data_IF_562947107056
#
_entry.id   IF_562947107056
#
_cell.length_a   1.000
_cell.length_b   1.000
_cell.length_c   1.000
_cell.angle_alpha   90.00
_cell.angle_beta   90.00
_cell.angle_gamma   90.00
#
_symmetry.space_group_name_H-M   'P 1'
#
loop_
_entity.id
_entity.type
_entity.pdbx_description
1 polymer ?
#
# COMPACT_ATOMS: atom_id res chain seq x y z
N UNK A 1 -8.31 84.34 -20.61
CA UNK A 1 -7.31 84.85 -22.08
C UNK A 1 -6.19 83.73 -22.44
N UNK A 2 -6.41 83.42 -23.59
CA UNK A 2 -5.12 82.44 -24.36
C UNK A 2 -5.30 81.29 -23.93
N UNK A 3 -5.54 80.02 -24.62
CA UNK A 3 -5.43 79.80 -25.87
C UNK A 3 -4.18 78.87 -26.07
N UNK A 4 -3.28 77.73 -26.27
CA UNK A 4 -4.22 77.11 -27.17
C UNK A 4 -2.82 76.30 -27.95
N UNK A 5 -2.56 75.37 -28.26
CA UNK A 5 -2.85 74.31 -29.41
C UNK A 5 -2.13 72.99 -29.74
N UNK A 6 -3.40 72.57 -30.36
CA UNK A 6 -3.21 70.24 -30.61
C UNK A 6 -1.96 70.87 -32.34
N UNK A 7 -2.18 69.35 -32.33
CA UNK A 7 -1.58 68.98 -34.00
C UNK A 7 -0.37 67.52 -33.78
N UNK A 8 -1.34 66.36 -33.99
CA UNK A 8 -1.27 66.04 -35.12
C UNK A 8 -0.36 64.92 -35.93
N UNK A 9 -0.39 63.88 -35.81
CA UNK A 9 -0.74 62.98 -36.69
C UNK A 9 0.58 62.78 -37.67
N UNK A 10 1.06 61.20 -38.00
CA UNK A 10 1.97 60.98 -39.38
C UNK A 10 2.76 59.75 -38.99
N UNK A 11 1.64 58.90 -39.95
CA UNK A 11 2.42 57.35 -39.86
C UNK A 11 3.48 57.32 -41.17
N UNK A 12 4.62 56.42 -41.36
CA UNK A 12 4.35 55.46 -41.91
C UNK A 12 5.59 54.08 -41.74
N UNK A 13 5.67 53.50 -42.42
CA UNK A 13 5.17 51.78 -42.81
C UNK A 13 6.59 51.75 -43.70
N UNK A 14 7.45 50.77 -43.54
CA UNK A 14 8.42 50.27 -43.77
C UNK A 14 8.67 48.33 -43.45
N UNK A 15 8.36 47.70 -43.14
CA UNK A 15 8.01 46.25 -44.09
C UNK A 15 9.86 45.52 -44.64
N UNK A 16 9.82 44.16 -44.33
CA UNK A 16 10.70 43.47 -44.47
C UNK A 16 12.21 43.34 -43.23
N UNK A 17 12.09 41.83 -42.80
CA UNK A 17 12.38 40.72 -43.62
C UNK A 17 12.56 39.63 -42.56
N UNK A 18 11.55 38.37 -42.78
CA UNK A 18 11.98 37.14 -42.22
C UNK A 18 13.67 36.67 -42.16
N UNK A 19 14.04 35.94 -40.42
CA UNK A 19 15.07 35.10 -40.84
C UNK A 19 14.90 34.05 -38.73
N UNK A 20 14.61 33.04 -39.77
CA UNK A 20 14.62 32.02 -38.17
C UNK A 20 16.17 31.65 -37.92
N UNK A 21 16.22 31.40 -36.40
CA UNK A 21 17.43 31.10 -36.20
C UNK A 21 17.08 29.59 -35.53
N UNK A 22 17.17 28.84 -35.58
CA UNK A 22 16.88 27.54 -34.98
C UNK A 22 18.07 26.97 -33.90
N UNK A 23 18.18 26.80 -32.50
CA UNK A 23 19.22 26.80 -32.05
C UNK A 23 18.99 25.40 -31.86
N UNK A 24 19.38 24.24 -32.83
CA UNK A 24 19.76 23.25 -32.04
C UNK A 24 21.10 22.78 -31.16
N UNK A 25 20.76 22.33 -29.63
CA UNK A 25 21.44 22.08 -28.90
C UNK A 25 22.23 20.35 -29.40
N UNK A 26 23.40 20.71 -29.21
CA UNK A 26 24.67 19.48 -29.42
C UNK A 26 24.33 18.21 -28.34
N UNK A 27 24.08 16.78 -28.87
CA UNK A 27 23.46 15.80 -28.49
C UNK A 27 24.89 15.08 -27.59
N UNK A 28 24.71 14.53 -26.63
CA UNK A 28 25.75 13.70 -25.89
C UNK A 28 26.53 12.59 -26.54
N UNK A 29 27.85 12.18 -26.75
CA UNK A 29 28.38 11.15 -27.30
C UNK A 29 27.80 10.11 -26.54
N UNK A 30 27.39 8.82 -27.35
CA UNK A 30 27.18 7.48 -27.49
C UNK A 30 28.65 6.41 -27.13
N UNK A 31 28.38 5.95 -25.76
CA UNK A 31 29.63 4.95 -26.01
C UNK A 31 29.84 3.56 -26.95
N UNK A 32 30.60 3.41 -27.84
CA UNK A 32 31.15 2.43 -28.42
C UNK A 32 31.45 1.07 -27.76
N UNK A 33 30.37 0.07 -28.76
CA UNK A 33 30.43 -1.25 -28.71
C UNK A 33 31.70 -1.88 -29.33
N UNK A 34 32.71 -2.94 -28.81
CA UNK A 34 33.82 -3.65 -29.22
C UNK A 34 34.17 -4.35 -28.27
N UNK A 35 33.29 -6.01 -28.52
CA UNK A 35 34.19 -7.14 -27.87
C UNK A 35 35.33 -7.20 -29.24
N UNK A 36 36.16 -7.90 -27.63
CA UNK A 36 37.02 -8.81 -28.13
C UNK A 36 37.87 -9.90 -26.95
N UNK A 37 38.08 -11.05 -27.02
CA UNK A 37 38.39 -11.88 -26.67
C UNK A 37 40.12 -11.72 -25.57
N UNK A 38 40.02 -12.23 -24.53
CA UNK A 38 40.91 -13.44 -23.89
C UNK A 38 42.70 -12.83 -24.24
N UNK A 39 43.12 -12.70 -22.90
CA UNK A 39 44.19 -13.86 -22.55
C UNK A 39 44.55 -13.58 -21.35
N UNK A 40 45.08 -14.76 -20.80
CA UNK A 40 45.64 -15.24 -19.25
C UNK A 40 46.91 -14.75 -19.37
N UNK A 41 47.32 -14.21 -17.67
CA UNK A 41 48.21 -14.73 -17.07
C UNK A 41 48.10 -15.28 -15.78
N UNK A 42 49.06 -16.35 -15.10
CA UNK A 42 49.12 -16.85 -14.34
C UNK A 42 49.72 -16.24 -13.06
N UNK A 43 49.33 -15.38 -11.56
CA UNK A 43 50.25 -15.45 -10.64
C UNK A 43 49.64 -16.09 -9.40
N UNK A 44 50.38 -17.81 -8.81
CA UNK A 44 50.38 -17.98 -8.13
C UNK A 44 51.69 -17.69 -7.28
N UNK A 45 51.42 -17.48 -5.60
CA UNK A 45 51.91 -17.79 -4.38
C UNK A 45 51.79 -17.12 -3.11
N UNK A 46 50.97 -17.56 -2.54
CA UNK A 46 50.96 -16.92 -1.01
C UNK A 46 49.90 -17.67 -0.15
N UNK A 47 50.38 -19.15 0.25
CA UNK A 47 49.72 -19.95 1.48
C UNK A 47 49.61 -18.76 2.84
N UNK A 48 48.51 -18.76 3.76
CA UNK A 48 48.41 -19.07 5.05
C UNK A 48 47.18 -19.35 5.50
N UNK A 49 47.44 -20.77 5.90
CA UNK A 49 46.44 -21.64 6.62
C UNK A 49 45.33 -21.01 7.51
N UNK A 50 44.50 -21.05 7.59
CA UNK A 50 43.11 -20.79 8.53
C UNK A 50 42.78 -22.48 9.42
N UNK A 51 43.37 -22.82 10.82
CA UNK A 51 42.78 -23.78 11.30
C UNK A 51 40.99 -24.58 10.90
N UNK A 52 41.00 -25.52 11.16
CA UNK A 52 39.55 -26.16 10.77
C UNK A 52 39.38 -26.71 12.18
N UNK A 53 38.42 -25.81 13.36
CA UNK A 53 38.34 -26.60 14.50
C UNK A 53 36.93 -27.92 13.98
N UNK A 54 37.74 -28.76 14.53
CA UNK A 54 36.96 -29.71 14.87
C UNK A 54 36.82 -30.33 16.30
N UNK A 55 35.26 -30.24 16.67
CA UNK A 55 34.93 -30.87 18.14
C UNK A 55 34.70 -32.23 18.29
N UNK A 56 35.46 -32.93 19.62
CA UNK A 56 35.40 -33.99 19.92
C UNK A 56 34.33 -35.01 19.99
N UNK A 57 34.29 -36.62 19.91
CA UNK A 57 33.67 -37.34 20.40
C UNK A 57 33.45 -37.73 21.69
N UNK A 58 31.89 -37.57 22.57
CA UNK A 58 32.29 -38.24 23.52
C UNK A 58 31.08 -38.93 23.75
N UNK A 59 31.20 -40.58 23.73
CA UNK A 59 30.20 -41.80 24.09
C UNK A 59 29.22 -42.05 24.94
N UNK A 60 28.56 -42.72 24.23
CA UNK A 60 27.78 -43.81 25.12
C UNK A 60 26.94 -43.51 26.28
N UNK A 61 25.37 -43.65 26.70
CA UNK A 61 24.81 -44.51 27.54
C UNK A 61 23.57 -44.50 26.64
N UNK A 62 22.91 -45.74 26.24
CA UNK A 62 21.63 -46.33 25.80
C UNK A 62 20.54 -46.14 27.33
N UNK A 63 19.15 -45.78 26.85
CA UNK A 63 18.53 -46.35 26.83
C UNK A 63 16.97 -46.46 26.47
N UNK A 64 16.40 -47.48 26.19
CA UNK A 64 15.22 -47.76 25.51
C UNK A 64 14.02 -47.33 25.77
N UNK A 65 13.36 -46.62 24.84
CA UNK A 65 11.74 -46.27 25.97
C UNK A 65 10.96 -47.07 25.06
N UNK A 66 10.43 -47.69 25.83
CA UNK A 66 9.44 -48.90 25.57
C UNK A 66 7.99 -47.98 25.27
N UNK A 67 7.40 -48.03 23.46
CA UNK A 67 6.08 -47.54 23.44
C UNK A 67 4.96 -48.79 23.67
N UNK A 68 4.34 -48.81 24.47
CA UNK A 68 3.10 -49.70 25.11
C UNK A 68 2.06 -49.22 24.55
N UNK A 69 1.19 -49.81 23.46
CA UNK A 69 0.32 -49.51 23.14
C UNK A 69 -0.99 -50.43 24.04
N UNK A 70 -2.32 -49.63 24.49
CA UNK A 70 -2.68 -50.45 25.43
C UNK A 70 -4.36 -50.35 24.41
N UNK A 71 -4.81 -51.52 24.35
CA UNK A 71 -5.95 -51.97 23.95
C UNK A 71 -7.03 -52.29 25.24
N UNK A 72 -7.90 -51.65 25.27
CA UNK A 72 -8.86 -52.17 26.15
C UNK A 72 -10.06 -51.74 26.08
N UNK A 73 -11.37 -52.73 25.28
CA UNK A 73 -12.41 -52.83 25.47
C UNK A 73 -12.91 -53.03 26.71
N UNK A 74 -14.09 -52.61 27.34
CA UNK A 74 -15.37 -53.44 27.32
C UNK A 74 -16.71 -52.32 28.15
N UNK A 75 -17.71 -52.82 27.51
CA UNK A 75 -18.85 -52.90 28.72
C UNK A 75 -19.81 -52.00 28.11
N UNK A 76 -21.16 -51.86 28.15
CA UNK A 76 -22.51 -51.18 27.85
C UNK A 76 -22.87 -51.53 29.35
N UNK A 77 -23.09 -50.32 29.60
CA UNK A 77 -24.72 -50.48 30.57
C UNK A 77 -25.88 -49.96 30.14
N UNK A 78 -27.05 -50.56 29.80
CA UNK A 78 -28.13 -50.14 29.08
C UNK A 78 -29.02 -49.68 30.19
N UNK A 79 -29.51 -47.79 30.06
CA UNK A 79 -30.30 -47.45 30.87
C UNK A 79 -31.99 -47.04 29.70
N UNK A 80 -32.67 -47.70 29.91
CA UNK A 80 -33.88 -47.55 29.81
C UNK A 80 -34.61 -46.06 30.56
N UNK A 81 -35.14 -45.47 29.14
CA UNK A 81 -35.60 -44.02 29.93
C UNK A 81 -36.53 -43.43 28.60
N UNK A 82 -37.65 -43.13 28.68
CA UNK A 82 -38.66 -43.40 27.90
C UNK A 82 -38.41 -42.67 26.63
N UNK A 83 -39.40 -43.04 25.56
CA UNK A 83 -40.06 -43.32 24.49
C UNK A 83 -40.15 -41.19 23.86
N UNK A 84 -39.33 -40.30 23.96
CA UNK A 84 -39.33 -39.27 23.20
C UNK A 84 -39.62 -39.44 21.79
N UNK A 85 -40.41 -39.10 20.64
CA UNK A 85 -40.18 -38.69 19.63
C UNK A 85 -39.21 -38.72 18.37
N UNK A 86 -39.01 -39.77 17.63
CA UNK A 86 -37.77 -39.63 16.43
C UNK A 86 -38.41 -38.06 15.68
N UNK A 87 -37.31 -37.15 15.69
CA UNK A 87 -37.04 -35.83 14.98
C UNK A 87 -37.13 -36.73 13.58
N UNK A 88 -38.00 -36.52 12.69
CA UNK A 88 -37.83 -36.72 11.04
C UNK A 88 -36.47 -36.63 10.48
N UNK A 89 -35.61 -37.04 10.37
CA UNK A 89 -34.41 -37.26 9.66
C UNK A 89 -34.73 -36.27 8.35
N UNK A 90 -34.35 -34.74 8.96
CA UNK A 90 -34.54 -33.78 7.71
C UNK A 90 -33.64 -33.97 6.78
N UNK A 91 -33.74 -34.32 5.42
CA UNK A 91 -32.93 -34.92 4.10
C UNK A 91 -31.55 -33.46 4.74
N UNK A 92 -30.26 -34.17 4.33
CA UNK A 92 -29.25 -33.45 4.66
C UNK A 92 -29.38 -32.53 3.57
N UNK A 93 -29.75 -31.10 4.06
CA UNK A 93 -29.34 -30.02 2.76
C UNK A 93 -27.99 -30.34 2.22
N UNK A 94 -28.34 -31.00 1.02
CA UNK A 94 -27.06 -31.14 0.08
C UNK A 94 -26.27 -28.99 0.11
N UNK A 95 -24.87 -29.15 0.47
CA UNK A 95 -24.42 -27.96 -0.26
C UNK A 95 -24.59 -28.01 -1.55
N UNK A 96 -24.98 -26.36 -1.79
CA UNK A 96 -25.33 -26.30 -3.42
C UNK A 96 -24.15 -27.12 -3.86
N UNK A 97 -24.29 -27.72 -5.51
CA UNK A 97 -23.36 -27.95 -5.98
C UNK A 97 -23.00 -26.47 -6.94
N UNK A 98 -21.70 -26.12 -6.80
CA UNK A 98 -21.83 -25.35 -8.50
C UNK A 98 -21.62 -23.21 -7.47
N UNK A 99 -21.05 -23.14 -6.64
CA UNK A 99 -20.91 -21.97 -5.88
C UNK A 99 -19.08 -21.93 -6.39
N UNK A 100 -19.00 -20.92 -7.65
CA UNK A 100 -18.00 -20.32 -7.53
C UNK A 100 -17.46 -19.17 -6.88
N UNK A 101 -15.82 -19.10 -6.99
CA UNK A 101 -15.37 -18.09 -5.88
C UNK A 101 -14.50 -17.02 -6.84
N UNK A 102 -14.65 -15.96 -6.29
CA UNK A 102 -13.43 -14.75 -6.10
C UNK A 102 -12.88 -14.58 -4.71
N UNK A 103 -11.55 -14.86 -5.25
CA UNK A 103 -10.47 -15.40 -3.61
C UNK A 103 -9.88 -13.93 -4.18
N UNK A 104 -8.81 -12.73 -2.63
CA UNK A 104 -8.36 -11.98 -2.78
C UNK A 104 -7.20 -12.32 -1.83
N UNK A 105 -6.23 -12.23 -2.35
CA UNK A 105 -4.75 -12.74 -1.60
C UNK A 105 -4.41 -11.29 -1.15
N UNK A 106 -3.94 -11.72 -0.20
CA UNK A 106 -3.30 -10.35 1.04
C UNK A 106 -2.06 -10.37 0.29
N UNK A 107 -0.71 -9.38 0.67
CA UNK A 107 0.67 -9.44 0.47
C UNK A 107 1.02 -10.23 1.68
N UNK A 108 0.19 -9.45 2.60
CA UNK A 108 0.85 -9.77 4.37
C UNK A 108 -0.43 -10.20 5.34
N UNK A 109 -0.31 -9.82 6.87
CA UNK A 109 -1.09 -10.28 7.69
C UNK A 109 -0.98 -8.94 8.16
N UNK A 110 -2.09 -7.72 7.82
CA UNK A 110 -2.20 -6.15 8.63
C UNK A 110 -3.74 -5.81 8.57
N UNK A 111 -3.91 -5.37 10.06
CA UNK A 111 -5.31 -4.87 10.04
C UNK A 111 -6.16 -4.32 8.83
N UNK A 112 -5.09 -3.40 7.95
CA UNK A 112 -6.15 -2.70 6.50
C UNK A 112 -6.06 -3.57 5.93
N UNK A 113 -6.30 -5.37 5.98
CA UNK A 113 -6.72 -5.86 4.57
C UNK A 113 -8.52 -6.57 6.01
N UNK A 114 -8.36 -5.88 7.29
CA UNK A 114 -9.70 -5.98 7.79
C UNK A 114 -10.86 -4.97 7.01
N UNK A 115 -10.23 -4.02 7.33
CA UNK A 115 -11.27 -2.81 6.17
C UNK A 115 -11.12 -3.55 4.81
N UNK A 116 -10.63 -3.92 4.21
CA UNK A 116 -10.97 -4.84 2.41
C UNK A 116 -10.95 -5.91 2.76
N UNK A 117 -11.63 -6.78 3.42
CA UNK A 117 -12.22 -7.75 4.18
C UNK A 117 -13.91 -7.52 4.39
N UNK A 118 -14.21 -6.50 5.00
CA UNK A 118 -15.32 -5.46 5.53
C UNK A 118 -15.86 -5.27 3.55
N UNK A 119 -14.72 -4.83 3.16
CA UNK A 119 -15.32 -3.92 1.59
C UNK A 119 -15.63 -5.31 0.91
N UNK A 120 -14.94 -6.42 0.97
CA UNK A 120 -15.37 -8.02 0.38
C UNK A 120 -16.69 -7.95 -0.02
N UNK A 121 -16.99 -8.34 1.99
CA UNK A 121 -18.74 -8.57 2.43
C UNK A 121 -19.59 -7.99 1.89
N UNK A 122 -19.50 -6.39 1.78
CA UNK A 122 -20.12 -5.48 1.24
C UNK A 122 -20.55 -5.64 -0.10
N UNK A 123 -19.50 -5.69 -0.76
CA UNK A 123 -19.44 -5.67 -2.38
C UNK A 123 -20.16 -7.35 -2.86
N UNK A 124 -19.99 -8.40 -1.85
CA UNK A 124 -21.08 -9.42 -2.33
C UNK A 124 -22.40 -9.04 -2.40
N UNK A 125 -22.43 -8.70 -0.84
CA UNK A 125 -24.19 -8.21 -0.72
C UNK A 125 -24.82 -7.02 -1.27
N UNK A 126 -23.93 -5.88 -1.86
CA UNK A 126 -24.30 -5.08 -2.99
C UNK A 126 -24.67 -5.50 -4.21
N UNK A 127 -23.90 -6.14 -4.70
CA UNK A 127 -23.70 -6.74 -6.07
C UNK A 127 -24.04 -8.53 -6.23
N UNK A 128 -25.26 -8.56 -5.30
CA UNK A 128 -25.48 -9.78 -5.12
C UNK A 128 -24.80 -11.29 -5.41
N UNK A 129 -23.90 -11.24 -5.25
CA UNK A 129 -22.97 -12.91 -5.53
C UNK A 129 -23.60 -13.81 -5.09
N UNK A 130 -24.24 -13.86 -3.95
CA UNK A 130 -24.45 -15.19 -3.44
C UNK A 130 -26.11 -15.82 -4.54
N UNK A 131 -26.74 -14.91 -4.76
CA UNK A 131 -28.00 -14.73 -6.04
C UNK A 131 -27.18 -15.57 -7.54
N UNK A 132 -26.17 -14.95 -7.39
CA UNK A 132 -25.60 -15.87 -8.87
C UNK A 132 -24.68 -16.90 -8.26
N UNK A 133 -25.29 -17.52 -7.24
CA UNK A 133 -24.30 -18.37 -6.95
C UNK A 133 -22.57 -18.40 -6.77
N UNK A 134 -21.86 -17.18 -6.27
CA UNK A 134 -21.06 -16.35 -6.33
C UNK A 134 -20.32 -16.38 -4.67
N UNK A 135 -19.27 -16.45 -3.85
CA UNK A 135 -18.59 -15.53 -3.15
C UNK A 135 -17.51 -15.32 -3.12
N UNK A 136 -17.04 -14.10 -2.36
CA UNK A 136 -16.19 -13.52 -2.35
C UNK A 136 -15.16 -13.99 -0.72
N UNK A 137 -13.54 -14.28 -0.89
CA UNK A 137 -13.19 -14.76 -0.06
C UNK A 137 -11.73 -14.50 -0.17
N UNK A 138 -11.55 -13.88 1.33
CA UNK A 138 -9.83 -13.12 1.49
C UNK A 138 -9.14 -14.25 2.36
N UNK A 139 -7.83 -14.74 1.64
CA UNK A 139 -6.80 -15.47 1.99
C UNK A 139 -5.45 -14.77 2.17
N UNK A 140 -5.30 -15.10 3.70
CA UNK A 140 -4.35 -14.26 4.23
C UNK A 140 -3.15 -14.72 3.42
N UNK A 141 -1.84 -13.77 3.33
CA UNK A 141 -0.37 -14.10 2.76
C UNK A 141 0.70 -14.48 3.50
N UNK A 142 1.58 -15.39 4.29
CA UNK A 142 2.90 -15.35 4.77
C UNK A 142 3.53 -14.09 5.28
N UNK A 143 3.24 -13.23 3.78
CA UNK A 143 4.31 -12.06 4.16
C UNK A 143 5.61 -12.65 3.14
N UNK A 144 5.60 -13.56 2.24
CA UNK A 144 6.50 -14.03 1.45
C UNK A 144 5.93 -14.15 0.02
N UNK A 145 6.75 -13.84 -1.47
CA UNK A 145 6.40 -14.04 -2.18
C UNK A 145 6.27 -15.76 -3.37
N UNK A 146 6.67 -16.34 -1.61
CA UNK A 146 6.78 -18.18 -1.74
C UNK A 146 5.00 -18.34 -1.84
N UNK A 147 4.30 -17.69 -0.54
CA UNK A 147 3.61 -17.95 -0.31
C UNK A 147 2.23 -17.41 -1.59
N UNK A 148 2.98 -16.40 -1.86
CA UNK A 148 1.84 -15.86 -2.95
C UNK A 148 2.08 -17.04 -4.69
N UNK A 149 3.36 -17.27 -4.66
CA UNK A 149 3.29 -18.40 -5.57
C UNK A 149 2.31 -20.08 -5.59
N UNK A 150 2.75 -20.10 -4.21
CA UNK A 150 2.07 -21.36 -3.52
C UNK A 150 0.22 -21.46 -4.03
N UNK A 151 0.02 -20.41 -3.46
CA UNK A 151 -1.20 -20.00 -3.45
C UNK A 151 -1.90 -20.05 -4.79
N UNK A 152 -1.19 -19.01 -6.00
CA UNK A 152 -1.67 -19.80 -7.03
C UNK A 152 -1.77 -20.80 -7.95
N UNK A 153 -0.68 -21.24 -7.40
CA UNK A 153 -0.45 -23.04 -7.89
C UNK A 153 -1.71 -23.62 -7.25
N UNK A 154 -2.06 -23.10 -5.93
CA UNK A 154 -3.05 -24.37 -5.88
C UNK A 154 -4.57 -23.85 -6.34
N UNK A 155 -4.44 -22.65 -6.39
CA UNK A 155 -5.65 -22.46 -7.14
C UNK A 155 -6.07 -22.72 -9.11
N UNK A 156 -4.90 -23.05 -9.20
CA UNK A 156 -4.40 -23.42 -10.63
C UNK A 156 -5.25 -24.87 -10.51
N UNK A 157 -5.70 -25.93 -9.51
CA UNK A 157 -6.25 -27.15 -9.14
C UNK A 157 -7.38 -27.19 -9.29
N UNK A 158 -8.14 -26.12 -8.77
CA UNK A 158 -9.58 -25.68 -8.24
C UNK A 158 -10.38 -25.05 -9.08
N UNK A 159 -11.36 -26.15 -9.92
CA UNK A 159 -12.48 -25.40 -10.69
C UNK A 159 -13.11 -24.60 -10.35
N UNK A 160 -13.48 -23.86 -9.13
CA UNK A 160 -14.71 -23.41 -8.71
C UNK A 160 -13.97 -21.95 -8.32
N UNK A 161 -13.00 -21.55 -9.04
CA UNK A 161 -12.00 -20.55 -8.80
C UNK A 161 -12.96 -19.81 -10.03
N UNK A 162 -13.41 -18.50 -9.78
CA UNK A 162 -13.93 -17.83 -11.39
C UNK A 162 -12.92 -16.49 -11.18
N UNK A 163 -12.49 -16.14 -10.32
CA UNK A 163 -11.31 -15.04 -10.27
C UNK A 163 -10.58 -14.36 -8.90
N UNK A 164 -9.17 -14.52 -9.11
CA UNK A 164 -8.52 -14.06 -8.33
C UNK A 164 -7.84 -12.56 -8.35
N UNK A 165 -8.17 -11.54 -6.80
CA UNK A 165 -7.40 -10.31 -7.05
C UNK A 165 -6.39 -10.36 -5.88
N UNK A 166 -4.90 -10.00 -6.58
CA UNK A 166 -4.03 -10.23 -5.57
C UNK A 166 -3.54 -8.79 -4.78
N UNK A 167 -2.81 -8.38 -3.97
CA UNK A 167 -1.75 -7.15 -3.70
C UNK A 167 -0.68 -8.03 -3.76
N UNK A 168 -0.02 -7.75 -5.04
CA UNK A 168 1.76 -8.65 -5.36
C UNK A 168 2.47 -7.70 -4.39
N UNK A 169 3.05 -8.75 -3.30
CA UNK A 169 4.26 -8.11 -2.63
C UNK A 169 5.19 -7.61 -3.19
N UNK A 170 6.26 -8.22 -4.25
CA UNK A 170 7.02 -7.46 -5.05
C UNK A 170 6.08 -7.61 -6.06
N UNK A 171 6.90 -6.62 -6.72
CA UNK A 171 6.13 -5.81 -7.95
C UNK A 171 7.42 -6.58 -9.12
N UNK A 172 8.31 -6.92 -8.77
CA UNK A 172 9.34 -7.53 -9.90
C UNK A 172 9.32 -8.63 -10.13
N UNK A 173 8.70 -9.66 -9.14
CA UNK A 173 9.10 -11.02 -9.17
C UNK A 173 7.65 -12.03 -10.35
N UNK A 174 8.75 -12.18 -11.25
CA UNK A 174 8.82 -13.16 -12.34
C UNK A 174 7.59 -14.18 -11.95
N UNK A 175 8.22 -14.90 -10.88
CA UNK A 175 7.47 -16.07 -10.81
C UNK A 175 5.87 -16.08 -10.17
N UNK A 176 5.83 -14.74 -9.28
CA UNK A 176 4.28 -14.65 -9.85
C UNK A 176 3.60 -14.13 -10.19
N UNK A 177 4.06 -13.41 -11.14
CA UNK A 177 3.38 -13.00 -12.50
C UNK A 177 3.13 -14.16 -13.32
N UNK A 178 4.12 -14.90 -13.39
CA UNK A 178 4.28 -16.67 -14.39
C UNK A 178 2.68 -17.19 -13.96
N UNK A 179 1.99 -17.68 -12.23
CA UNK A 179 1.36 -17.98 -11.89
C UNK A 179 0.36 -17.38 -11.88
N UNK A 180 0.11 -15.79 -12.18
CA UNK A 180 -0.96 -15.26 -12.73
C UNK A 180 -1.47 -15.30 -14.21
N UNK A 181 -0.54 -15.46 -14.69
CA UNK A 181 -1.15 -15.52 -16.28
C UNK A 181 -1.52 -17.06 -16.53
N UNK A 182 -0.82 -17.87 -15.73
CA UNK A 182 -1.19 -19.41 -15.59
C UNK A 182 -3.07 -19.68 -15.50
N UNK A 183 -3.05 -18.64 -14.58
CA UNK A 183 -4.82 -18.90 -13.84
C UNK A 183 -5.40 -18.08 -14.79
N UNK A 184 -5.04 -16.77 -15.69
CA UNK A 184 -5.19 -15.95 -16.52
C UNK A 184 -5.79 -17.38 -17.93
N UNK A 185 -4.88 -18.04 -18.22
CA UNK A 185 -4.71 -18.64 -19.73
C UNK A 185 -5.96 -19.64 -19.14
N UNK A 186 -6.18 -20.07 -17.73
CA UNK A 186 -7.33 -21.30 -17.62
C UNK A 186 -8.83 -20.75 -17.65
N UNK A 187 -8.82 -19.40 -17.94
CA UNK A 187 -9.75 -18.26 -17.67
C UNK A 187 -10.42 -17.92 -16.40
N UNK A 188 -9.52 -18.09 -15.84
CA UNK A 188 -9.91 -17.10 -14.19
C UNK A 188 -9.94 -16.12 -14.36
N UNK A 189 -10.13 -14.90 -13.93
CA UNK A 189 -10.07 -13.27 -13.69
C UNK A 189 -9.21 -13.05 -12.98
N UNK A 190 -8.07 -12.31 -13.66
CA UNK A 190 -7.20 -11.89 -12.89
C UNK A 190 -7.39 -10.35 -12.78
N UNK A 191 -6.96 -10.01 -11.46
CA UNK A 191 -6.38 -8.20 -11.11
C UNK A 191 -5.64 -7.94 -10.33
N UNK A 192 -5.33 -7.18 -10.23
CA UNK A 192 -4.30 -6.40 -9.23
C UNK A 192 -4.48 -5.33 -8.50
N UNK A 193 -4.97 -5.42 -6.95
CA UNK A 193 -5.18 -4.74 -5.60
C UNK A 193 -4.25 -3.94 -5.10
N UNK A 194 -4.15 -2.66 -4.65
CA UNK A 194 -3.34 -2.26 -3.65
C UNK A 194 -2.10 -2.13 -3.99
N UNK A 195 -0.91 -3.65 -3.85
CA UNK A 195 0.51 -3.75 -4.65
C UNK A 195 -0.40 -4.56 -6.05
N UNK A 196 0.39 -3.69 -6.95
CA UNK A 196 0.60 -4.16 -8.24
C UNK A 196 2.11 -4.56 -9.11
N UNK A 197 2.24 -5.33 -9.81
CA UNK A 197 3.26 -5.72 -10.74
C UNK A 197 3.98 -4.78 -11.20
N UNK A 198 5.35 -4.88 -11.48
CA UNK A 198 6.33 -3.71 -12.41
C UNK A 198 5.72 -3.56 -13.55
N UNK A 199 4.48 -2.58 -13.74
CA UNK A 199 4.14 -2.12 -15.13
C UNK A 199 4.65 -1.97 -16.32
N UNK A 200 5.87 -1.66 -15.83
CA UNK A 200 7.02 -1.55 -17.27
C UNK A 200 7.49 -2.79 -17.68
N UNK A 201 7.63 -4.09 -16.72
CA UNK A 201 7.78 -4.96 -17.34
C UNK A 201 7.10 -6.07 -17.11
N UNK A 202 6.21 -5.81 -16.73
CA UNK A 202 4.76 -6.99 -17.01
C UNK A 202 3.69 -6.27 -16.90
N UNK A 203 3.23 -5.36 -17.87
CA UNK A 203 2.34 -4.93 -18.58
C UNK A 203 0.91 -5.96 -18.56
N UNK A 204 1.04 -6.92 -19.84
CA UNK A 204 0.47 -8.04 -19.78
C UNK A 204 0.24 -9.25 -18.76
N UNK A 205 0.34 -9.23 -17.26
CA UNK A 205 0.26 -9.36 -16.26
C UNK A 205 -1.25 -9.79 -15.62
N UNK A 206 -2.18 -8.59 -16.10
CA UNK A 206 -3.57 -8.57 -15.09
C UNK A 206 -4.15 -7.32 -16.34
N UNK A 207 -5.00 -7.34 -16.25
CA UNK A 207 -5.71 -6.43 -17.47
C UNK A 207 -6.30 -5.02 -16.57
N UNK A 208 -6.73 -5.02 -15.41
CA UNK A 208 -6.73 -4.04 -14.48
C UNK A 208 -6.43 -3.88 -13.12
N UNK A 209 -5.98 -2.75 -12.23
CA UNK A 209 -5.88 -2.37 -10.95
C UNK A 209 -6.85 -1.73 -10.41
N UNK A 210 -7.15 -2.31 -9.11
CA UNK A 210 -7.54 -1.13 -8.43
C UNK A 210 -6.61 -0.67 -6.77
N UNK A 211 -6.82 0.74 -6.33
CA UNK A 211 -6.11 1.11 -5.19
C UNK A 211 -5.62 2.64 -5.18
N UNK A 212 -4.38 2.68 -4.41
CA UNK A 212 -4.19 4.05 -4.14
C UNK A 212 -3.25 4.98 -5.60
N UNK A 213 -3.36 5.92 -5.97
CA UNK A 213 -2.19 6.95 -6.40
C UNK A 213 -1.70 7.53 -5.43
N UNK A 214 -0.70 6.26 -4.92
CA UNK A 214 0.40 6.76 -4.19
C UNK A 214 1.21 8.38 -4.55
N UNK A 215 1.28 8.87 -5.68
CA UNK A 215 2.17 10.02 -5.59
C UNK A 215 0.90 11.24 -5.28
N UNK A 216 -0.09 10.99 -5.67
CA UNK A 216 -1.12 12.09 -5.32
C UNK A 216 -1.34 11.86 -3.54
N UNK A 217 -0.97 10.68 -2.79
CA UNK A 217 -0.97 10.30 -1.43
C UNK A 217 -0.51 11.22 -0.90
N UNK A 218 1.43 10.86 -1.33
CA UNK A 218 2.53 11.80 -1.25
C UNK A 218 2.06 13.18 -1.28
N UNK A 219 1.50 13.53 -2.48
CA UNK A 219 1.22 14.92 -2.52
C UNK A 219 0.24 15.94 -1.50
N UNK A 220 -0.70 15.01 -1.20
CA UNK A 220 -1.50 15.59 -0.04
C UNK A 220 -1.03 15.76 1.05
N UNK A 221 -0.55 14.22 1.71
CA UNK A 221 0.30 14.54 2.55
C UNK A 221 1.38 16.06 3.08
N UNK A 222 2.30 16.39 1.75
CA UNK A 222 2.81 17.19 1.86
C UNK A 222 2.39 18.75 1.83
N UNK A 223 1.00 18.70 1.37
CA UNK A 223 0.38 19.90 1.47
C UNK A 223 -0.37 19.93 2.70
N UNK A 224 -0.79 19.06 3.41
CA UNK A 224 -1.46 19.25 4.35
C UNK A 224 -0.44 19.76 5.86
N UNK A 225 1.00 19.32 5.54
CA UNK A 225 2.37 19.53 6.22
C UNK A 225 2.73 21.06 6.23
N UNK A 226 2.40 21.13 4.80
CA UNK A 226 3.21 22.67 4.57
C UNK A 226 2.02 23.76 5.27
N UNK A 227 0.97 23.22 5.28
CA UNK A 227 -0.43 24.01 6.02
C UNK A 227 -0.18 24.11 7.66
N UNK A 228 0.44 22.74 7.98
CA UNK A 228 0.24 23.38 9.37
C UNK A 228 1.42 23.99 10.23
N UNK A 229 2.54 23.52 8.91
CA UNK A 229 4.09 24.47 9.42
C UNK A 229 3.99 25.62 9.15
N UNK A 230 2.98 26.19 7.97
CA UNK A 230 2.63 27.56 7.85
C UNK A 230 1.80 28.26 8.96
N UNK A 231 1.15 27.73 9.90
CA UNK A 231 0.23 27.80 10.66
C UNK A 231 0.68 27.94 12.06
N UNK A 232 1.92 27.35 12.08
CA UNK A 232 2.81 27.61 13.30
C UNK A 232 3.96 28.40 13.39
N UNK A 233 4.18 29.09 11.85
CA UNK A 233 4.88 30.17 11.46
C UNK A 233 6.05 29.70 11.03
N UNK A 234 6.38 28.09 10.98
CA UNK A 234 7.85 27.89 10.23
C UNK A 234 7.55 28.02 9.08
N UNK A 235 8.38 28.56 8.31
CA UNK A 235 8.61 29.12 6.87
C UNK A 235 10.12 28.32 6.13
N UNK A 236 10.65 27.33 7.23
CA UNK A 236 11.75 26.60 6.76
C UNK A 236 12.04 25.37 7.89
N UNK A 237 12.50 24.21 7.23
CA UNK A 237 13.33 23.69 8.44
C UNK A 237 13.56 22.22 7.40
N UNK A 238 14.29 21.41 8.47
CA UNK A 238 14.46 20.06 7.89
C UNK A 238 13.04 18.88 7.80
N UNK A 239 12.99 17.41 7.20
CA UNK A 239 11.78 16.51 7.78
C UNK A 239 12.60 14.88 7.52
N UNK A 240 12.48 14.28 7.70
CA UNK A 240 12.75 12.83 7.74
C UNK A 240 11.45 11.99 7.40
N UNK A 241 11.35 11.55 6.27
CA UNK A 241 10.68 10.36 6.50
C UNK A 241 10.98 8.86 6.67
N UNK A 242 9.95 8.38 7.29
CA UNK A 242 10.32 7.23 7.35
C UNK A 242 9.29 5.91 7.01
N UNK A 243 9.86 4.87 6.49
CA UNK A 243 9.25 3.00 6.01
C UNK A 243 9.88 2.34 6.03
N UNK A 244 9.07 1.08 6.08
CA UNK A 244 10.30 -0.51 6.02
C UNK A 244 10.72 -0.37 4.63
N UNK A 245 10.34 -0.47 4.23
CA UNK A 245 11.29 -0.31 2.39
C UNK A 245 11.20 1.30 1.68
N UNK A 246 12.20 1.68 1.58
CA UNK A 246 11.89 3.51 0.85
C UNK A 246 12.23 3.16 -0.41
N UNK A 247 12.45 1.79 -0.94
CA UNK A 247 13.19 1.51 -2.33
C UNK A 247 11.53 0.73 -2.80
N UNK A 248 10.35 0.30 -1.96
CA UNK A 248 9.30 0.09 -2.63
C UNK A 248 8.52 0.91 -3.20
N UNK A 249 8.30 0.93 -4.12
CA UNK A 249 7.39 1.87 -5.42
C UNK A 249 6.23 2.48 -4.25
N UNK A 250 5.37 1.84 -3.64
CA UNK A 250 4.20 3.02 -3.27
C UNK A 250 4.83 3.68 -1.87
N UNK A 251 6.11 3.84 -1.57
CA UNK A 251 6.61 3.81 -0.01
C UNK A 251 7.45 5.46 -0.95
N UNK A 252 8.65 4.69 -2.43
CA UNK A 252 8.84 5.84 -3.12
C UNK A 252 8.18 6.65 -4.02
N UNK A 253 6.87 6.19 -4.10
CA UNK A 253 5.88 7.24 -4.53
C UNK A 253 5.48 8.35 -3.54
N UNK A 254 5.24 7.90 -2.42
CA UNK A 254 4.62 8.51 -0.98
C UNK A 254 5.66 9.46 -0.92
N UNK A 255 6.98 9.20 -0.91
CA UNK A 255 7.93 10.14 -0.52
C UNK A 255 8.29 11.00 -1.10
N UNK A 256 8.40 11.10 -2.74
CA UNK A 256 8.58 11.72 -3.60
C UNK A 256 7.23 12.89 -3.78
N UNK A 257 5.78 12.41 -3.56
CA UNK A 257 4.50 13.35 -3.75
C UNK A 257 5.48 14.06 -2.22
N UNK A 258 4.91 13.80 -1.09
CA UNK A 258 5.20 14.63 -0.12
C UNK A 258 6.42 15.71 -0.07
N UNK A 259 7.69 15.47 -0.96
CA UNK A 259 8.82 15.85 -1.09
C UNK A 259 8.41 17.29 -2.13
N UNK A 260 7.77 16.65 -3.59
CA UNK A 260 7.13 17.81 -4.42
C UNK A 260 6.27 18.87 -3.64
N UNK A 261 5.13 18.24 -2.67
CA UNK A 261 4.46 19.34 -2.11
C UNK A 261 4.44 20.15 -1.01
N UNK A 262 5.02 19.43 -0.45
CA UNK A 262 5.86 20.70 1.16
C UNK A 262 6.51 21.83 0.60
N UNK A 263 7.20 22.04 -0.09
CA UNK A 263 7.52 23.17 -0.62
C UNK A 263 9.14 23.20 -0.37
N UNK A 264 9.88 24.18 -1.39
CA UNK A 264 11.39 24.38 -1.33
C UNK A 264 12.30 25.08 -0.03
N UNK A 265 11.08 25.41 0.64
CA UNK A 265 11.71 25.97 2.12
C UNK A 265 11.98 24.86 2.86
N UNK A 266 11.55 23.49 3.15
CA UNK A 266 12.03 22.72 3.32
C UNK A 266 12.54 21.23 2.86
N UNK A 267 13.53 20.99 3.43
CA UNK A 267 15.02 20.13 3.35
C UNK A 267 14.38 18.66 3.73
N UNK A 268 14.60 17.93 3.02
CA UNK A 268 14.39 16.40 3.41
C UNK A 268 16.05 15.74 3.58
N UNK A 269 15.76 15.61 4.93
CA UNK A 269 16.97 15.46 5.73
C UNK A 269 17.73 14.18 5.44
N UNK A 270 16.69 13.02 5.57
CA UNK A 270 17.14 11.68 5.43
C UNK A 270 15.54 10.54 5.36
N UNK A 271 15.83 9.89 5.00
CA UNK A 271 14.95 8.52 4.48
C UNK A 271 15.11 7.14 5.30
N UNK A 272 14.13 7.22 6.31
CA UNK A 272 15.45 5.72 7.06
C UNK A 272 14.18 4.63 6.75
N UNK A 273 14.70 3.51 5.87
CA UNK A 273 14.34 2.21 6.41
C UNK A 273 14.16 1.43 7.62
N UNK A 274 13.02 1.01 7.70
CA UNK A 274 13.00 -0.14 8.91
C UNK A 274 13.11 -1.47 9.17
N UNK A 275 12.40 -1.78 7.88
CA UNK A 275 12.49 -4.08 7.22
C UNK A 275 11.14 -3.70 7.79
N UNK A 276 10.08 -3.21 8.27
CA UNK A 276 8.84 -3.53 8.85
C UNK A 276 9.19 -4.02 10.16
N UNK A 277 10.32 -3.91 11.19
CA UNK A 277 11.27 -4.02 12.57
C UNK A 277 10.47 -2.89 13.18
N UNK A 278 9.62 -3.12 13.68
CA UNK A 278 8.75 -2.05 15.02
C UNK A 278 9.42 -1.48 15.73
N UNK A 279 11.26 -2.09 16.45
CA UNK A 279 11.40 -1.44 17.59
C UNK A 279 12.62 -1.10 16.28
N UNK A 280 12.97 -1.14 15.28
CA UNK A 280 13.87 -0.16 14.72
C UNK A 280 13.13 0.78 13.85
N UNK A 281 11.74 1.32 13.57
CA UNK A 281 11.13 2.09 13.38
C UNK A 281 11.17 2.85 14.35
N UNK A 282 11.24 2.57 16.16
CA UNK A 282 11.19 3.95 17.24
C UNK A 282 12.64 4.09 16.93
N UNK A 283 13.53 3.23 17.15
CA UNK A 283 15.12 3.84 17.12
C UNK A 283 15.54 4.60 16.05
N UNK A 284 14.68 4.36 14.59
CA UNK A 284 14.52 5.71 13.66
C UNK A 284 14.29 6.93 13.99
N UNK A 285 13.27 7.08 14.66
CA UNK A 285 12.80 8.33 14.95
C UNK A 285 13.69 8.93 16.54
N UNK A 286 14.19 8.11 17.39
CA UNK A 286 14.97 8.45 18.14
C UNK A 286 16.40 8.93 17.67
N UNK A 287 16.95 8.39 16.95
CA UNK A 287 18.35 8.52 15.85
C UNK A 287 17.78 10.08 15.16
N UNK A 288 16.58 9.81 14.23
CA UNK A 288 16.40 11.34 13.35
C UNK A 288 16.57 12.87 14.29
N UNK A 289 15.77 12.54 15.60
CA UNK A 289 16.00 13.62 16.25
C UNK A 289 17.14 13.94 17.17
N UNK A 290 17.96 13.17 16.99
CA UNK A 290 19.59 13.07 17.98
C UNK A 290 20.40 13.89 16.58
N UNK A 291 20.17 12.98 15.21
CA UNK A 291 21.46 13.35 14.35
C UNK A 291 20.92 14.79 13.78
N UNK A 292 19.38 15.23 13.11
CA UNK A 292 18.83 16.09 13.17
C UNK A 292 18.00 17.30 14.02
N UNK A 293 19.16 18.26 14.48
CA UNK A 293 18.19 18.90 16.14
C UNK A 293 17.30 20.08 15.39
N UNK A 294 17.45 20.34 13.77
CA UNK A 294 17.00 21.30 13.27
C UNK A 294 15.29 20.75 12.25
N UNK A 295 14.83 19.61 13.01
CA UNK A 295 13.63 19.75 12.24
C UNK A 295 12.63 20.41 12.40
N UNK A 296 11.90 20.22 11.64
CA UNK A 296 10.29 20.98 11.70
C UNK A 296 8.81 19.73 11.50
N UNK A 297 9.85 18.47 10.80
CA UNK A 297 8.45 17.45 10.65
C UNK A 297 9.35 15.99 10.93
N UNK A 298 8.19 15.19 11.41
CA UNK A 298 8.12 13.96 10.90
C UNK A 298 7.33 13.26 10.12
N UNK A 299 7.76 12.21 9.08
CA UNK A 299 7.01 11.83 8.03
C UNK A 299 6.78 10.08 8.46
N UNK A 300 5.53 10.06 8.59
CA UNK A 300 5.32 8.29 8.51
C UNK A 300 4.68 7.82 7.32
N UNK A 301 5.15 7.36 6.58
CA UNK A 301 4.85 6.35 5.10
C UNK A 301 4.00 5.45 5.25
N UNK A 302 4.16 4.88 6.26
CA UNK A 302 3.48 3.05 6.58
C UNK A 302 2.79 2.95 7.82
N UNK A 303 1.34 2.77 7.69
CA UNK A 303 0.94 2.48 9.02
C UNK A 303 1.26 2.58 10.54
N UNK A 304 2.50 1.99 10.48
CA UNK A 304 3.24 1.25 12.23
C UNK A 304 4.09 2.80 12.35
N UNK A 305 4.69 3.78 11.64
CA UNK A 305 5.31 4.32 11.51
C UNK A 305 4.96 5.87 12.55
N UNK A 306 3.11 5.51 12.42
CA UNK A 306 2.43 6.94 13.46
C UNK A 306 2.52 6.69 14.48
N UNK A 307 2.50 5.51 15.07
CA UNK A 307 2.58 5.15 16.59
C UNK A 307 4.19 5.27 16.96
N UNK A 308 4.61 5.00 16.25
CA UNK A 308 6.63 4.96 16.50
C UNK A 308 6.45 6.59 16.86
N UNK A 309 6.51 7.04 16.01
CA UNK A 309 6.55 8.98 15.69
C UNK A 309 6.32 9.89 17.06
N UNK A 310 5.39 9.17 17.25
CA UNK A 310 4.24 9.47 18.57
C UNK A 310 4.91 9.47 19.98
N UNK A 311 4.97 8.19 19.77
CA UNK A 311 5.69 7.49 21.28
C UNK A 311 6.84 8.17 21.70
N UNK A 312 8.02 8.25 20.34
CA UNK A 312 9.47 8.83 20.79
C UNK A 312 9.45 10.37 20.98
N UNK A 313 8.48 11.02 20.20
CA UNK A 313 8.36 12.21 19.96
C UNK A 313 7.10 12.71 21.88
N UNK A 314 6.69 12.34 22.27
CA UNK A 314 6.51 12.17 23.71
C UNK A 314 7.60 12.10 24.51
N UNK A 315 8.19 10.94 24.39
CA UNK A 315 9.60 10.38 25.40
C UNK A 315 10.81 11.32 25.29
N UNK A 316 10.99 12.04 24.05
CA UNK A 316 11.97 13.15 24.10
C UNK A 316 11.48 14.65 24.30
N UNK A 317 9.88 15.00 24.63
CA UNK A 317 9.63 16.10 25.11
C UNK A 317 9.53 17.00 23.62
N UNK A 318 9.69 16.25 22.85
CA UNK A 318 9.70 17.12 21.39
C UNK A 318 8.55 17.91 21.12
N UNK A 319 7.36 18.39 21.88
CA UNK A 319 6.45 18.82 21.63
C UNK A 319 5.84 19.79 23.17
N UNK A 320 6.96 20.04 24.13
CA UNK A 320 7.08 20.80 25.42
C UNK A 320 6.92 21.99 24.88
N UNK A 321 7.60 22.67 24.74
CA UNK A 321 7.38 24.40 23.95
C UNK A 321 6.91 24.49 22.79
N UNK A 322 6.63 25.65 22.64
CA UNK A 322 6.15 26.08 21.42
C UNK A 322 7.75 26.22 20.20
N UNK A 323 8.47 26.81 20.69
CA UNK A 323 9.86 26.16 20.06
C UNK A 323 10.19 24.61 19.51
N UNK A 324 9.76 23.53 20.36
CA UNK A 324 9.81 22.17 20.20
C UNK A 324 9.14 21.63 19.31
N UNK A 325 7.87 22.26 19.09
CA UNK A 325 6.92 22.22 18.49
C UNK A 325 6.95 21.42 16.96
N UNK A 326 7.27 20.13 17.03
CA UNK A 326 7.45 19.34 15.84
C UNK A 326 5.79 18.64 14.80
N UNK A 327 5.95 19.33 13.87
CA UNK A 327 4.63 18.74 12.91
C UNK A 327 5.00 16.87 12.73
N UNK A 328 4.06 16.14 12.88
CA UNK A 328 3.84 14.82 12.81
C UNK A 328 2.99 14.34 11.71
N UNK A 329 3.01 14.31 10.84
CA UNK A 329 2.05 13.85 9.43
C UNK A 329 2.47 12.58 9.27
N UNK A 330 1.37 11.54 8.54
CA UNK A 330 1.53 10.05 8.93
C UNK A 330 0.02 9.43 7.38
N UNK A 331 0.79 8.65 7.00
CA UNK A 331 -0.22 7.44 6.13
C UNK A 331 -0.80 6.57 7.13
N UNK A 332 -2.21 6.19 6.86
CA UNK A 332 -2.76 4.72 7.09
C UNK A 332 -3.43 5.56 8.21
N UNK A 333 -4.56 4.32 9.19
CA UNK A 333 -5.26 4.68 10.33
C UNK A 333 -5.04 3.70 11.16
N UNK A 334 -3.80 2.89 12.19
CA UNK A 334 -4.09 1.81 12.85
C UNK A 334 -4.52 2.54 13.44
N UNK A 335 -5.04 1.74 14.62
CA UNK A 335 -6.20 2.63 15.85
C UNK A 335 -4.78 2.54 16.55
N UNK A 336 -4.19 2.69 16.63
CA UNK A 336 -2.89 3.11 17.83
C UNK A 336 -2.77 4.39 17.49
N UNK A 337 -2.87 4.55 16.10
CA UNK A 337 -2.40 5.96 15.37
C UNK A 337 -4.14 6.82 15.62
N UNK A 338 -5.12 6.70 15.67
CA UNK A 338 -6.39 7.30 15.78
C UNK A 338 -6.21 7.84 17.79
N UNK A 339 -5.71 7.32 18.15
CA UNK A 339 -5.82 7.32 19.57
C UNK A 339 -4.27 8.41 19.71
N UNK A 340 -3.60 8.38 19.37
CA UNK A 340 -2.11 9.44 18.96
C UNK A 340 -2.82 10.83 18.13
N UNK A 341 -3.28 10.53 17.24
CA UNK A 341 -4.26 11.94 16.79
C UNK A 341 -5.19 12.43 17.70
N UNK A 342 -5.78 11.64 18.21
CA UNK A 342 -6.83 12.27 19.38
C UNK A 342 -6.02 12.89 20.95
N UNK A 343 -4.99 12.56 21.07
CA UNK A 343 -3.76 13.06 22.03
C UNK A 343 -3.03 14.09 21.83
N UNK A 344 -3.35 14.65 20.58
CA UNK A 344 -2.86 15.48 19.98
C UNK A 344 -1.10 15.37 19.33
N UNK A 345 -1.07 14.50 19.35
CA UNK A 345 0.52 13.89 19.06
C UNK A 345 0.61 13.67 17.76
N UNK A 346 -0.60 13.56 16.46
CA UNK A 346 -0.46 13.29 15.84
C UNK A 346 -1.42 14.56 15.03
N UNK A 347 -0.93 15.30 13.71
CA UNK A 347 -1.59 16.42 13.23
C UNK A 347 -1.79 16.21 11.87
N UNK A 348 -2.02 15.52 10.93
CA UNK A 348 -3.06 15.10 9.77
C UNK A 348 -2.68 13.75 9.74
N UNK A 349 -3.26 12.95 8.42
CA UNK A 349 -3.46 11.92 8.47
C UNK A 349 -3.72 11.43 6.77
N UNK A 350 -2.93 10.79 6.07
CA UNK A 350 -3.59 10.34 4.68
C UNK A 350 -3.51 9.27 5.09
N UNK A 351 -5.16 8.93 4.54
CA UNK A 351 -5.83 7.21 4.75
C UNK A 351 -6.02 6.90 3.66
N UNK A 352 -5.74 5.53 3.19
CA UNK A 352 -6.10 5.19 1.87
C UNK A 352 -7.98 4.45 2.35
N UNK A 353 -8.34 3.87 1.32
CA UNK A 353 -9.79 3.69 0.79
C UNK A 353 -9.77 1.77 1.00
N UNK A 354 -8.95 0.77 1.75
CA UNK A 354 -8.89 -0.59 1.47
C UNK A 354 -10.59 -0.94 1.73
N UNK A 355 -11.89 -0.37 2.13
CA UNK A 355 -12.84 -0.80 2.05
C UNK A 355 -13.62 -0.74 0.96
N UNK A 356 -13.32 0.36 -0.30
CA UNK A 356 -13.70 0.20 -1.25
C UNK A 356 -12.74 -0.49 -2.11
N UNK A 357 -11.45 -0.94 -1.95
CA UNK A 357 -10.86 -1.59 -2.77
C UNK A 357 -11.42 -2.99 -2.82
N UNK A 358 -12.43 -3.39 -1.66
CA UNK A 358 -12.76 -4.73 -1.44
C UNK A 358 -14.02 -4.54 -2.17
N UNK A 359 -14.88 -3.25 -1.69
CA UNK A 359 -16.50 -3.25 -2.82
C UNK A 359 -16.02 -3.26 -4.55
N UNK A 360 -14.96 -3.04 -4.81
CA UNK A 360 -14.59 -2.54 -6.27
C UNK A 360 -13.89 -3.96 -6.42
N UNK A 361 -13.53 -4.29 -6.08
CA UNK A 361 -12.83 -5.63 -6.55
C UNK A 361 -14.08 -6.91 -6.79
N UNK A 362 -15.07 -6.65 -5.97
CA UNK A 362 -16.61 -7.76 -6.04
C UNK A 362 -16.71 -6.79 -7.60
N UNK A 363 -17.47 -6.00 -7.36
CA UNK A 363 -17.88 -5.50 -8.30
C UNK A 363 -17.09 -5.91 -10.09
N UNK A 364 -15.79 -5.16 -10.12
CA UNK A 364 -14.77 -5.56 -11.10
C UNK A 364 -14.33 -7.15 -11.68
N UNK A 365 -14.27 -7.93 -10.36
CA UNK A 365 -14.47 -9.75 -10.77
C UNK A 365 -16.14 -10.33 -11.54
N UNK A 366 -17.12 -9.93 -10.69
CA UNK A 366 -18.41 -10.00 -11.31
C UNK A 366 -18.43 -9.65 -12.72
N UNK A 367 -18.08 -8.53 -13.21
CA UNK A 367 -18.50 -8.11 -13.97
C UNK A 367 -17.51 -8.63 -15.16
N UNK A 368 -16.04 -8.80 -14.91
CA UNK A 368 -15.62 -9.93 -15.54
C UNK A 368 -16.14 -11.52 -16.08
N UNK A 369 -16.56 -11.59 -15.07
CA UNK A 369 -17.05 -13.30 -14.93
C UNK A 369 -17.71 -13.38 -15.85
N UNK A 370 -19.17 -12.42 -15.97
CA UNK A 370 -20.70 -12.05 -16.39
C UNK A 370 -20.51 -11.61 -17.68
N UNK A 371 -19.25 -11.33 -18.21
CA UNK A 371 -18.65 -10.42 -19.47
C UNK A 371 -19.51 -9.57 -19.34
N UNK A 372 -19.58 -8.39 -18.45
CA UNK A 372 -20.64 -7.41 -18.37
C UNK A 372 -19.40 -6.14 -18.62
N UNK A 373 -19.44 -6.03 -19.89
CA UNK A 373 -18.43 -5.01 -20.78
C UNK A 373 -18.98 -3.31 -20.47
N UNK A 374 -20.43 -3.34 -20.26
CA UNK A 374 -20.76 -1.82 -19.64
C UNK A 374 -20.16 -1.50 -18.24
N UNK A 375 -20.40 -2.23 -17.62
CA UNK A 375 -19.99 -2.01 -16.23
C UNK A 375 -18.96 -1.79 -15.82
N UNK A 376 -17.80 -2.77 -16.76
CA UNK A 376 -16.20 -2.42 -16.88
C UNK A 376 -15.65 -1.30 -17.29
N UNK A 377 -16.68 -0.96 -18.74
CA UNK A 377 -16.32 0.49 -19.40
C UNK A 377 -16.36 1.64 -18.62
N UNK A 378 -17.59 1.43 -17.82
CA UNK A 378 -18.00 2.56 -16.37
C UNK A 378 -16.52 2.74 -15.40
N UNK A 379 -16.42 1.60 -15.07
CA UNK A 379 -14.98 1.55 -14.25
C UNK A 379 -13.80 1.97 -15.04
N UNK A 380 -13.75 1.89 -15.79
CA UNK A 380 -12.46 2.37 -16.55
C UNK A 380 -12.79 3.18 -17.87
N UNK A 381 -13.42 4.23 -17.61
CA UNK A 381 -13.76 4.96 -18.82
C UNK A 381 -12.44 5.53 -19.93
N UNK A 382 -11.18 5.58 -19.60
CA UNK A 382 -10.02 5.58 -20.32
C UNK A 382 -9.52 4.33 -20.68
N UNK A 383 -10.01 3.62 -20.67
CA UNK A 383 -9.15 2.31 -21.01
C UNK A 383 -8.58 2.29 -22.42
N UNK A 384 -7.30 1.70 -23.09
CA UNK A 384 -6.88 2.28 -24.02
C UNK A 384 -5.79 3.47 -23.79
N UNK A 385 -5.89 4.53 -23.12
CA UNK A 385 -4.92 5.01 -22.93
C UNK A 385 -4.08 4.80 -21.82
N UNK A 386 -2.75 5.44 -22.08
CA UNK A 386 -1.82 5.68 -20.50
C UNK A 386 -2.56 5.06 -19.67
N UNK A 387 -2.18 4.22 -18.64
CA UNK A 387 -2.51 4.17 -17.23
C UNK A 387 -4.13 4.09 -17.13
N UNK A 388 -5.32 3.79 -18.06
CA UNK A 388 -6.51 3.44 -18.20
C UNK A 388 -7.22 2.65 -17.71
N UNK A 389 -6.10 2.11 -17.49
CA UNK A 389 -6.47 0.21 -16.77
C UNK A 389 -6.23 0.71 -15.21
N UNK A 390 -6.25 1.64 -14.75
CA UNK A 390 -6.14 2.00 -13.18
C UNK A 390 -7.11 2.51 -12.90
N UNK A 391 -7.91 2.26 -11.79
CA UNK A 391 -8.92 2.73 -10.67
C UNK A 391 -8.35 3.18 -9.56
N UNK A 392 -8.50 4.36 -8.92
CA UNK A 392 -8.46 5.00 -7.69
C UNK A 392 -9.33 4.47 -7.06
N UNK A 393 -9.42 4.25 -5.56
CA UNK A 393 -10.76 4.45 -4.64
C UNK A 393 -10.49 5.35 -3.32
N UNK A 394 -9.98 6.61 -3.94
CA UNK A 394 -9.81 7.82 -3.53
C UNK A 394 -9.04 8.14 -2.19
N UNK A 395 -8.58 8.91 -1.70
CA UNK A 395 -7.88 8.94 -0.59
C UNK A 395 -8.66 10.48 0.73
N UNK A 396 -8.11 9.76 1.84
CA UNK A 396 -9.10 10.46 3.06
C UNK A 396 -7.69 11.37 3.55
N UNK A 397 -7.99 12.71 4.00
CA UNK A 397 -7.01 13.44 5.16
C UNK A 397 -7.75 13.46 6.16
N UNK A 398 -7.84 13.01 7.48
CA UNK A 398 -7.68 13.10 8.62
C UNK A 398 -7.39 14.10 9.38
N UNK A 399 -7.61 14.73 10.15
CA UNK A 399 -7.33 16.05 11.14
C UNK A 399 -7.92 15.58 12.47
N UNK A 400 -7.51 16.73 13.15
CA UNK A 400 -7.85 16.65 14.72
C UNK A 400 -9.60 17.39 14.88
N UNK A 401 -10.18 16.92 15.47
CA UNK A 401 -11.80 17.58 15.79
C UNK A 401 -11.74 18.78 16.45
N UNK A 402 -10.62 19.26 16.90
CA UNK A 402 -10.10 21.00 17.43
C UNK A 402 -9.23 21.52 16.91
N UNK A 403 -9.62 22.86 16.51
CA UNK A 403 -8.76 23.74 15.72
C UNK A 403 -7.91 23.11 14.88
N UNK A 404 -8.08 22.21 13.26
CA UNK A 404 -7.10 21.54 12.70
C UNK A 404 -6.33 22.54 11.91
N UNK A 405 -5.03 22.50 12.03
CA UNK A 405 -4.33 23.53 11.53
C UNK A 405 -4.62 23.38 9.65
N UNK A 406 -4.74 22.45 8.95
CA UNK A 406 -4.62 22.05 7.95
C UNK A 406 -6.23 22.23 7.27
N UNK A 407 -7.02 22.99 6.55
CA UNK A 407 -8.48 23.30 6.06
C UNK A 407 -8.13 22.45 4.74
N UNK A 408 -9.56 22.20 3.74
CA UNK A 408 -9.87 21.95 2.79
C UNK A 408 -9.33 22.94 1.54
N UNK A 409 -9.25 24.16 2.22
CA UNK A 409 -9.12 25.28 0.92
C UNK A 409 -7.35 25.49 0.94
N UNK A 410 -6.69 24.64 1.52
CA UNK A 410 -5.22 24.71 1.79
C UNK A 410 -4.83 23.89 0.71
N UNK A 411 -5.53 23.04 0.63
CA UNK A 411 -5.15 21.66 -0.04
C UNK A 411 -6.26 21.80 -1.92
N UNK A 412 -5.26 22.00 -2.56
CA UNK A 412 -5.00 21.86 -4.15
C UNK A 412 -5.20 20.34 -5.07
N UNK A 413 -5.30 19.62 -4.36
CA UNK A 413 -5.58 18.43 -5.17
C UNK A 413 -7.53 17.62 -5.27
N UNK A 414 -8.04 17.45 -6.04
CA UNK A 414 -9.18 16.54 -6.61
C UNK A 414 -9.16 15.43 -6.12
N UNK A 415 -10.39 15.05 -5.69
CA UNK A 415 -10.97 13.78 -5.33
C UNK A 415 -10.54 13.16 -4.02
N UNK A 416 -10.21 13.95 -2.67
CA UNK A 416 -9.79 13.62 -1.30
C UNK A 416 -10.85 14.09 -0.61
N UNK A 417 -11.26 12.94 0.66
CA UNK A 417 -12.37 13.53 1.19
C UNK A 417 -11.49 13.96 2.32
N UNK A 418 -12.06 14.68 2.97
CA UNK A 418 -11.60 15.85 3.95
C UNK A 418 -12.57 15.64 5.33
N UNK A 419 -11.81 14.45 6.60
CA UNK A 419 -12.33 14.41 7.78
C UNK A 419 -11.78 14.69 8.82
N UNK A 420 -12.87 15.33 9.92
CA UNK A 420 -12.21 15.11 11.12
C UNK A 420 -12.14 13.84 12.00
N UNK A 421 -11.36 13.17 12.64
CA UNK A 421 -11.00 12.10 13.84
C UNK A 421 -12.44 11.42 14.16
N UNK A 422 -12.97 12.58 14.46
CA UNK A 422 -14.57 12.05 15.00
C UNK A 422 -15.83 11.12 13.82
N UNK A 423 -15.65 12.37 12.94
CA UNK A 423 -16.70 11.91 11.47
C UNK A 423 -15.77 10.64 11.02
N UNK A 424 -14.37 10.40 10.80
CA UNK A 424 -13.32 9.05 10.44
C UNK A 424 -13.98 7.65 11.61
N UNK A 425 -13.86 8.14 13.01
CA UNK A 425 -14.18 6.97 14.07
C UNK A 425 -15.79 6.50 13.66
N UNK A 426 -16.91 7.69 13.68
CA UNK A 426 -17.96 6.78 12.91
C UNK A 426 -17.99 6.12 11.77
N UNK A 427 -17.55 6.51 10.70
CA UNK A 427 -17.77 5.40 9.77
C UNK A 427 -16.82 4.61 9.91
N UNK A 428 -15.45 4.08 10.50
CA UNK A 428 -15.52 2.92 11.19
C UNK A 428 -16.21 2.23 11.58
N UNK A 429 -16.79 2.98 12.77
CA UNK A 429 -17.93 2.10 13.76
C UNK A 429 -19.23 1.61 12.69
N UNK A 430 -19.59 2.13 11.78
CA UNK A 430 -20.32 2.36 11.11
C UNK A 430 -20.44 -0.03 10.35
N UNK A 431 -19.16 -0.31 10.23
CA UNK A 431 -18.46 -1.16 9.54
C UNK A 431 -18.01 -1.83 10.38
N UNK A 432 -17.63 -1.84 11.85
CA UNK A 432 -17.70 -2.34 12.47
C UNK A 432 -15.94 -2.99 12.89
N UNK A 433 -15.26 -1.59 12.03
CA UNK A 433 -13.74 -1.45 12.08
C UNK A 433 -13.27 -0.65 13.33
N UNK A 434 -12.03 -1.26 13.50
CA UNK A 434 -11.12 -0.14 14.20
C UNK A 434 -10.25 0.59 13.79
N UNK A 435 -9.51 0.02 12.55
CA UNK A 435 -8.64 0.76 11.41
C UNK A 435 -8.50 0.51 9.70
N UNK A 436 -8.12 1.62 9.28
CA UNK A 436 -7.92 1.42 7.83
C UNK A 436 -6.82 1.98 7.29
#
# INVERSE_FOLDING_TARGET
MRAGNRGRFGKHRIRQTTGHRVITRPSPPRPSTQCDARRSVDINRGRRSVETLTRPEASRTGVPVRILALCVGLAAVAGCGPKAAAPTAGTPSSAPQGVKRFIFITNGDDPFWDACNAGLVEGARRFGLEERGLRAVMEKNNGTAQGQIEKLRQYGSQSDIAGVAISVIQADNAAIVEEMKNLAARGVKIITVDGDVNRDAFRDARPYYIGTDNIVGGRLLGRAARAILAARGRTSGGYVQFAGFTDNDNARARMNGFREAVGESYTEVDRMPDEMDLTRARDNVRTALVNHPGLAALVGIWAYNAPAIAEVMEERGARSTAEKMLTAVTFDAQAAALERMAEGKIDAMVVQNPFEMGVQTVRLLRAMHEADDATVAEMFPNRGQPDGDLLTTGLRLIVPDTDPLVKPEDIDIDGYEYLPLSRFREWLAQYGLSSS
#
